data_IF_211266012275
#
_entry.id   IF_211266012275
#
_cell.length_a   1.000
_cell.length_b   1.000
_cell.length_c   1.000
_cell.angle_alpha   90.00
_cell.angle_beta   90.00
_cell.angle_gamma   90.00
#
_symmetry.space_group_name_H-M   'P 1'
#
loop_
_entity.id
_entity.type
_entity.pdbx_description
1 polymer ?
#
# COMPACT_ATOMS: atom_id res chain seq x y z
N UNK A 1 -3.15 26.58 -7.64
CA UNK A 1 -2.14 26.02 -6.65
C UNK A 1 -0.60 26.79 -6.75
N UNK A 2 -0.42 27.49 -6.24
CA UNK A 2 0.53 28.61 -5.64
C UNK A 2 1.81 27.55 -5.03
N UNK A 3 3.21 27.09 -5.46
CA UNK A 3 4.31 26.68 -4.85
C UNK A 3 5.06 27.79 -4.21
N UNK A 4 5.25 27.53 -3.12
CA UNK A 4 6.44 28.64 -2.91
C UNK A 4 7.67 28.16 -2.68
N UNK A 5 8.24 28.93 -2.24
CA UNK A 5 10.37 28.75 -2.09
C UNK A 5 10.28 27.58 -0.65
N UNK A 6 11.07 26.46 -1.13
CA UNK A 6 11.37 25.57 0.28
C UNK A 6 11.77 26.26 1.36
N UNK A 7 12.01 26.23 2.81
CA UNK A 7 12.30 26.66 3.88
C UNK A 7 11.88 27.97 3.83
N UNK A 8 11.09 28.54 3.30
CA UNK A 8 10.52 29.72 3.68
C UNK A 8 8.99 29.44 4.27
N UNK A 9 8.45 30.64 4.69
CA UNK A 9 7.44 30.60 5.06
C UNK A 9 5.90 30.41 4.14
N UNK A 10 6.27 30.32 2.84
CA UNK A 10 5.38 30.29 1.89
C UNK A 10 5.52 29.02 1.11
N UNK A 11 6.61 28.13 1.61
CA UNK A 11 6.61 26.66 0.96
C UNK A 11 5.44 25.64 1.16
N UNK A 12 5.15 25.36 -0.05
CA UNK A 12 4.15 23.98 -0.16
C UNK A 12 4.56 22.95 0.54
N UNK A 13 4.53 22.07 1.46
CA UNK A 13 5.42 21.12 2.15
C UNK A 13 4.55 19.98 2.20
N UNK A 14 5.42 18.85 1.35
CA UNK A 14 4.72 17.55 1.64
C UNK A 14 5.58 16.36 2.55
N UNK A 15 4.91 16.09 3.28
CA UNK A 15 5.30 14.70 4.40
C UNK A 15 5.52 13.31 3.81
N UNK A 16 6.29 12.90 3.54
CA UNK A 16 6.21 11.71 3.02
C UNK A 16 6.60 10.30 4.34
N UNK A 17 5.43 9.42 4.32
CA UNK A 17 6.06 8.23 5.65
C UNK A 17 5.90 6.90 4.83
N UNK A 18 7.21 6.88 5.19
CA UNK A 18 7.61 5.75 4.49
C UNK A 18 9.36 6.48 3.43
N UNK A 19 10.38 5.91 3.60
CA UNK A 19 11.53 6.70 3.19
C UNK A 19 12.35 5.98 2.90
N UNK A 20 12.19 4.69 2.08
CA UNK A 20 12.37 3.79 0.65
C UNK A 20 13.36 4.36 -0.20
N UNK A 21 13.13 3.78 -1.42
CA UNK A 21 13.84 3.58 -2.43
C UNK A 21 12.89 4.37 -3.24
N UNK A 22 11.62 3.77 -3.30
CA UNK A 22 10.60 4.56 -4.44
C UNK A 22 10.29 5.98 -3.36
N UNK A 23 10.07 5.97 -1.86
CA UNK A 23 10.49 7.39 -1.67
C UNK A 23 11.21 8.59 -2.13
N UNK A 24 12.60 8.06 -2.20
CA UNK A 24 13.73 9.01 -2.76
C UNK A 24 13.41 9.27 -3.79
N UNK A 25 12.64 8.62 -4.91
CA UNK A 25 12.23 9.25 -6.13
C UNK A 25 11.16 10.33 -5.95
N UNK A 26 10.44 9.50 -5.32
CA UNK A 26 9.38 10.87 -4.91
C UNK A 26 9.60 11.93 -4.63
N UNK A 27 10.45 12.17 -3.49
CA UNK A 27 11.41 13.20 -2.87
C UNK A 27 12.13 13.83 -3.98
N UNK A 28 13.23 12.93 -4.91
CA UNK A 28 13.26 13.83 -5.99
C UNK A 28 12.43 14.63 -6.93
N UNK A 29 11.82 14.42 -7.33
CA UNK A 29 10.65 14.57 -7.81
C UNK A 29 9.65 15.95 -7.77
N UNK A 30 9.36 16.00 -6.88
CA UNK A 30 8.84 17.26 -5.56
C UNK A 30 9.42 17.96 -5.72
N UNK A 31 11.01 17.91 -5.06
CA UNK A 31 11.91 19.11 -5.04
C UNK A 31 12.44 19.41 -6.65
N UNK A 32 11.93 18.87 -7.84
CA UNK A 32 11.91 19.28 -9.34
C UNK A 32 11.09 20.20 -9.40
N UNK A 33 9.69 20.51 -8.52
CA UNK A 33 8.62 21.22 -8.59
C UNK A 33 8.59 22.40 -7.97
N UNK A 34 9.75 22.36 -6.62
CA UNK A 34 9.87 23.19 -5.67
C UNK A 34 9.21 22.76 -4.39
N UNK A 35 8.82 21.95 -4.22
CA UNK A 35 8.08 21.23 -3.25
C UNK A 35 9.25 21.24 -1.61
N UNK A 36 9.21 21.30 -0.74
CA UNK A 36 9.74 21.52 0.44
C UNK A 36 9.17 19.70 0.97
N UNK A 37 10.21 19.00 1.34
CA UNK A 37 9.85 17.85 1.13
C UNK A 37 10.52 17.61 2.95
N UNK A 38 9.35 16.33 3.42
CA UNK A 38 9.88 16.16 4.98
C UNK A 38 9.45 14.62 5.06
N UNK A 39 10.89 13.81 5.11
CA UNK A 39 10.93 12.44 4.93
C UNK A 39 10.26 11.92 6.22
N UNK A 40 10.23 10.61 6.27
CA UNK A 40 9.75 9.74 7.72
C UNK A 40 9.79 8.24 7.47
N UNK A 41 10.69 8.33 8.35
CA UNK A 41 10.93 6.48 8.31
C UNK A 41 11.08 5.94 9.88
N UNK A 42 11.06 4.42 10.13
CA UNK A 42 10.99 4.05 11.39
C UNK A 42 13.16 3.72 11.50
N UNK A 43 13.65 3.91 10.86
CA UNK A 43 15.35 4.18 11.06
C UNK A 43 15.86 5.36 10.08
N UNK A 44 17.16 5.41 10.79
CA UNK A 44 17.99 6.59 10.01
C UNK A 44 18.66 6.63 8.86
N UNK A 45 18.65 7.82 8.16
CA UNK A 45 19.50 7.26 6.74
C UNK A 45 18.84 6.59 5.99
N UNK A 46 17.80 6.44 6.00
CA UNK A 46 16.77 5.75 5.02
C UNK A 46 17.23 6.37 3.65
N UNK A 47 16.70 5.96 2.31
CA UNK A 47 16.96 6.40 0.85
C UNK A 47 16.85 7.90 0.86
N UNK A 48 15.12 8.12 1.07
CA UNK A 48 14.56 9.30 0.81
C UNK A 48 14.99 10.51 1.85
N UNK A 49 15.40 10.03 3.24
CA UNK A 49 15.82 11.25 4.31
C UNK A 49 17.17 11.58 3.65
N UNK A 50 18.56 11.01 2.99
CA UNK A 50 19.64 11.61 2.60
C UNK A 50 19.56 12.87 1.52
N UNK A 51 18.30 12.47 0.87
CA UNK A 51 18.16 13.51 -0.72
C UNK A 51 17.11 14.99 0.25
N UNK A 52 16.25 14.43 1.09
CA UNK A 52 14.90 15.14 1.76
C UNK A 52 15.01 16.66 2.19
N UNK A 53 14.78 17.98 2.55
CA UNK A 53 14.84 19.15 3.27
C UNK A 53 15.17 18.53 4.34
N UNK A 54 14.02 17.89 5.24
CA UNK A 54 13.91 17.47 6.49
C UNK A 54 13.90 16.39 6.64
N UNK A 55 14.69 15.49 7.70
CA UNK A 55 14.23 14.01 8.06
C UNK A 55 13.87 13.56 9.29
N UNK A 56 12.89 12.70 9.26
CA UNK A 56 12.71 11.82 11.28
C UNK A 56 12.67 10.97 10.93
N UNK A 57 13.32 9.86 12.31
CA UNK A 57 12.71 8.87 12.87
C UNK A 57 11.70 8.87 13.75
N UNK A 58 11.00 7.97 13.55
CA UNK A 58 9.55 7.95 14.63
C UNK A 58 9.22 6.34 14.26
N UNK A 59 8.49 5.94 15.37
CA UNK A 59 7.45 4.84 14.90
C UNK A 59 6.22 5.55 14.23
N UNK A 60 6.26 5.59 13.17
CA UNK A 60 4.81 5.27 12.64
C UNK A 60 3.65 4.93 12.94
N UNK A 61 3.42 3.76 13.31
CA UNK A 61 2.45 2.70 14.12
C UNK A 61 2.09 3.81 15.12
N UNK A 62 3.05 4.37 15.94
CA UNK A 62 2.58 4.74 17.10
C UNK A 62 2.11 6.60 16.78
N UNK A 63 0.59 6.21 17.23
CA UNK A 63 -0.51 7.30 16.71
C UNK A 63 -0.17 8.63 17.57
N UNK A 64 1.07 8.77 18.83
CA UNK A 64 0.95 9.92 19.37
C UNK A 64 2.39 10.79 18.93
N UNK A 65 3.25 9.67 18.71
CA UNK A 65 4.55 10.17 17.83
C UNK A 65 4.23 10.84 16.35
N UNK A 66 3.51 10.00 15.63
CA UNK A 66 3.10 10.72 14.41
C UNK A 66 2.65 11.69 14.63
N UNK A 67 1.09 11.98 15.09
CA UNK A 67 0.46 13.23 15.56
C UNK A 67 1.31 14.29 15.54
N UNK A 68 1.77 14.26 16.85
CA UNK A 68 2.83 15.25 17.55
C UNK A 68 3.69 15.94 16.30
N UNK A 69 4.49 14.77 15.32
CA UNK A 69 5.03 15.18 13.91
C UNK A 69 4.61 16.22 13.51
N UNK A 70 2.90 15.43 13.16
CA UNK A 70 2.50 16.30 11.95
C UNK A 70 2.20 17.60 12.29
N UNK A 71 1.35 17.94 13.70
CA UNK A 71 1.59 19.28 14.28
C UNK A 71 2.34 20.18 14.31
N UNK A 72 3.70 19.34 14.46
CA UNK A 72 4.97 20.17 14.77
C UNK A 72 5.62 21.14 13.03
N UNK A 73 5.12 20.15 12.23
CA UNK A 73 5.58 20.55 10.53
C UNK A 73 4.76 21.12 9.84
N UNK A 74 3.57 20.30 10.63
CA UNK A 74 2.34 20.69 9.39
C UNK A 74 2.47 21.22 7.89
N UNK A 75 2.40 20.01 7.86
CA UNK A 75 2.27 19.64 5.83
C UNK A 75 1.05 20.21 5.46
N UNK A 76 1.52 20.36 4.38
CA UNK A 76 -0.08 20.58 3.61
C UNK A 76 -0.22 19.49 2.65
N UNK A 77 0.35 18.57 2.40
CA UNK A 77 0.58 17.20 2.10
C UNK A 77 1.09 16.41 2.83
N UNK A 78 0.46 14.59 3.32
CA UNK A 78 0.84 13.48 3.56
C UNK A 78 0.92 12.81 2.18
N UNK A 79 1.81 11.66 2.54
CA UNK A 79 2.01 10.86 1.49
C UNK A 79 2.57 9.54 2.07
N UNK A 80 1.83 8.74 2.02
CA UNK A 80 1.57 7.63 2.99
C UNK A 80 1.96 6.66 1.73
N UNK A 81 3.16 6.02 2.14
CA UNK A 81 4.04 5.17 1.04
C UNK A 81 3.79 3.54 1.31
N UNK A 82 4.50 3.28 2.73
CA UNK A 82 4.39 1.92 3.78
C UNK A 82 2.95 2.05 4.12
N UNK A 83 2.84 0.26 4.44
CA UNK A 83 1.32 -0.47 5.33
C UNK A 83 2.00 -0.01 6.95
N UNK A 84 2.83 0.43 7.29
CA UNK A 84 2.88 0.32 8.77
C UNK A 84 2.87 1.93 9.09
N UNK A 85 2.01 2.40 9.33
CA UNK A 85 1.62 3.59 9.47
C UNK A 85 0.20 3.54 10.39
N UNK A 86 0.05 4.82 11.29
CA UNK A 86 -0.86 4.72 11.81
C UNK A 86 -2.25 5.44 11.56
N UNK A 87 -2.81 4.51 10.35
CA UNK A 87 -4.04 5.38 9.57
C UNK A 87 -5.11 5.80 10.28
N UNK A 88 -5.74 5.61 11.29
CA UNK A 88 -6.63 6.76 11.99
C UNK A 88 -6.02 7.52 12.05
N UNK A 89 -4.91 8.25 12.65
CA UNK A 89 -4.14 9.83 12.32
C UNK A 89 -4.42 10.42 11.29
N UNK A 90 -4.21 9.79 10.50
CA UNK A 90 -4.20 10.47 8.83
C UNK A 90 -6.20 10.85 8.57
N UNK A 91 -6.87 9.69 9.61
CA UNK A 91 -8.11 9.94 8.82
C UNK A 91 -8.46 11.54 9.87
N UNK A 92 -8.25 11.54 11.14
CA UNK A 92 -8.30 12.70 11.94
C UNK A 92 -7.56 14.32 11.12
N UNK A 93 -6.26 13.72 10.44
CA UNK A 93 -5.83 14.71 10.18
C UNK A 93 -6.86 15.33 8.78
N UNK A 94 -7.16 14.44 8.31
CA UNK A 94 -8.30 15.01 7.00
C UNK A 94 -9.42 15.34 7.60
N UNK A 95 -10.26 14.88 8.18
CA UNK A 95 -11.28 15.19 8.95
C UNK A 95 -11.12 16.98 9.36
N UNK A 96 -9.90 16.80 10.21
CA UNK A 96 -9.62 18.06 10.74
C UNK A 96 -9.97 19.69 9.56
N UNK A 97 -9.17 18.80 8.41
CA UNK A 97 -8.96 19.80 7.31
C UNK A 97 -7.41 20.45 7.53
N UNK A 98 -6.43 19.81 8.15
CA UNK A 98 -5.54 20.34 9.01
C UNK A 98 -4.03 19.65 7.76
N UNK A 99 -4.23 18.81 6.82
CA UNK A 99 -3.47 18.91 5.89
C UNK A 99 -4.47 18.07 4.87
N UNK A 100 -3.70 17.72 3.42
CA UNK A 100 -4.79 16.96 2.26
C UNK A 100 -3.17 15.73 2.47
N UNK A 101 -4.22 14.17 2.73
CA UNK A 101 -3.64 13.06 2.66
C UNK A 101 -4.03 12.39 1.20
N UNK A 102 -2.85 12.13 0.45
CA UNK A 102 -2.75 11.70 -1.06
C UNK A 102 -2.25 10.60 -1.10
N UNK A 103 -2.65 8.93 -1.42
CA UNK A 103 -3.93 8.93 -1.44
C UNK A 103 -4.95 9.29 -0.26
N UNK A 104 -6.41 9.26 -0.26
CA UNK A 104 -7.30 9.94 1.20
C UNK A 104 -6.80 9.09 1.97
N UNK A 105 -7.13 9.47 3.10
CA UNK A 105 -7.07 8.01 4.36
C UNK A 105 -8.00 7.22 4.39
N UNK A 106 -9.08 7.22 3.89
CA UNK A 106 -10.16 6.06 3.81
C UNK A 106 -9.53 5.21 2.51
N UNK A 107 -8.91 5.47 1.60
CA UNK A 107 -8.25 4.66 0.77
C UNK A 107 -6.87 3.75 1.16
N UNK A 108 -5.82 4.35 1.59
CA UNK A 108 -5.09 4.09 2.46
C UNK A 108 -5.06 3.20 3.50
N UNK A 109 -6.34 3.36 4.51
CA UNK A 109 -6.68 2.21 5.15
C UNK A 109 -7.57 0.98 4.75
N UNK A 110 -8.34 0.80 3.38
CA UNK A 110 -8.74 -0.11 2.41
C UNK A 110 -7.22 -0.77 2.43
N UNK A 111 -6.53 -0.15 1.15
CA UNK A 111 -5.37 -1.02 0.43
C UNK A 111 -4.14 -1.72 0.88
N UNK A 112 -3.96 -0.84 2.30
CA UNK A 112 -3.30 -1.70 3.09
C UNK A 112 -3.11 -2.84 3.58
N UNK A 113 -5.18 -2.42 4.01
CA UNK A 113 -5.39 -4.60 4.83
C UNK A 113 -6.01 -4.88 3.48
N UNK A 114 -5.79 -6.40 3.43
CA UNK A 114 -6.23 -7.25 2.62
C UNK A 114 -7.43 -7.36 2.75
N UNK A 115 -7.97 -7.90 4.17
CA UNK A 115 -9.24 -7.76 4.55
C UNK A 115 -10.01 -6.70 3.79
N UNK A 116 -10.10 -5.43 4.10
CA UNK A 116 -10.52 -4.41 3.97
C UNK A 116 -10.64 -4.15 2.33
N UNK A 117 -9.76 -4.46 1.09
CA UNK A 117 -9.58 -3.71 0.19
C UNK A 117 -10.42 -5.29 -0.57
N UNK A 118 -10.25 -6.98 -0.24
CA UNK A 118 -11.25 -7.56 -0.38
C UNK A 118 -12.44 -7.49 -0.30
N UNK A 119 -13.02 -6.86 0.72
CA UNK A 119 -14.52 -7.28 1.02
C UNK A 119 -15.27 -6.02 0.11
N UNK A 120 -14.33 -4.73 0.09
CA UNK A 120 -14.82 -3.73 -1.07
C UNK A 120 -15.13 -4.52 -2.26
N UNK A 121 -14.27 -4.73 -2.83
CA UNK A 121 -13.76 -5.67 -4.45
C UNK A 121 -15.24 -6.48 -4.20
N UNK A 122 -15.32 -7.82 -3.22
CA UNK A 122 -16.35 -8.74 -3.63
C UNK A 122 -17.32 -8.52 -3.12
N UNK A 123 -18.06 -7.98 -1.54
CA UNK A 123 -18.95 -7.76 -1.01
C UNK A 123 -19.95 -6.48 -1.14
N UNK A 124 -18.81 -5.14 -1.54
CA UNK A 124 -19.59 -4.44 -1.87
C UNK A 124 -19.64 -3.54 -3.34
N UNK A 125 -18.36 -4.11 -3.83
CA UNK A 125 -18.71 -3.44 -5.52
C UNK A 125 -18.90 -4.74 -6.22
N UNK A 126 -19.26 -6.04 -5.96
CA UNK A 126 -19.32 -7.49 -6.66
C UNK A 126 -18.56 -7.67 -7.58
N UNK A 127 -17.10 -7.31 -7.48
CA UNK A 127 -16.42 -7.34 -8.90
C UNK A 127 -15.71 -8.80 -8.57
N UNK A 128 -15.45 -9.55 -9.73
CA UNK A 128 -14.71 -10.70 -9.69
C UNK A 128 -13.26 -10.73 -8.71
N UNK A 129 -13.36 -11.94 -7.85
CA UNK A 129 -12.19 -12.20 -7.37
C UNK A 129 -12.18 -13.58 -6.71
N UNK A 130 -10.90 -13.90 -6.60
CA UNK A 130 -11.04 -15.21 -5.82
C UNK A 130 -12.12 -16.04 -4.65
N UNK A 131 -12.05 -16.98 -4.87
CA UNK A 131 -12.92 -17.65 -3.52
C UNK A 131 -11.51 -16.98 -1.99
N UNK A 132 -12.08 -16.66 -1.44
CA UNK A 132 -11.14 -16.33 0.04
C UNK A 132 -12.56 -17.13 1.49
N UNK A 133 -10.99 -16.56 2.34
CA UNK A 133 -11.73 -16.73 3.76
C UNK A 133 -10.98 -16.16 4.51
N UNK A 134 -10.91 -15.13 5.87
CA UNK A 134 -10.79 -15.04 6.78
C UNK A 134 -10.22 -15.96 7.81
N UNK A 135 -9.37 -15.52 8.54
CA UNK A 135 -8.83 -16.84 9.74
C UNK A 135 -8.19 -16.45 10.95
N UNK A 136 -8.46 -16.78 12.01
CA UNK A 136 -7.26 -16.24 13.17
C UNK A 136 -6.53 -17.36 14.06
N UNK A 137 -6.83 -18.73 13.59
CA UNK A 137 -6.46 -19.55 14.15
C UNK A 137 -5.68 -21.15 13.15
N UNK A 138 -5.33 -21.77 13.80
CA UNK A 138 -4.55 -22.40 12.27
C UNK A 138 -5.48 -23.75 12.28
N UNK A 139 -6.76 -24.43 13.44
CA UNK A 139 -8.03 -25.21 13.13
C UNK A 139 -8.55 -24.51 11.53
N UNK A 140 -8.97 -23.15 12.09
CA UNK A 140 -9.65 -22.01 11.29
C UNK A 140 -9.01 -22.36 9.90
N UNK A 141 -7.39 -22.13 9.91
CA UNK A 141 -6.70 -22.15 8.66
C UNK A 141 -6.81 -23.30 7.68
N UNK A 142 -7.26 -24.95 8.79
CA UNK A 142 -7.32 -26.06 8.33
C UNK A 142 -8.54 -26.35 7.16
N UNK A 143 -9.75 -26.02 7.95
CA UNK A 143 -11.35 -25.88 7.54
C UNK A 143 -11.17 -24.89 6.43
N UNK A 144 -10.84 -23.43 6.40
CA UNK A 144 -10.97 -22.64 5.14
C UNK A 144 -9.64 -22.56 4.24
N UNK A 145 -9.18 -23.85 3.90
CA UNK A 145 -8.49 -24.49 2.62
C UNK A 145 -8.78 -25.60 2.31
N UNK A 146 -10.00 -26.44 3.16
CA UNK A 146 -10.68 -27.80 2.70
C UNK A 146 -11.98 -26.82 1.83
N UNK A 147 -12.41 -25.65 2.12
CA UNK A 147 -13.58 -25.11 1.53
C UNK A 147 -13.36 -24.24 0.23
N UNK A 148 -11.93 -23.56 0.27
CA UNK A 148 -11.41 -22.88 -1.11
C UNK A 148 -10.69 -23.84 -1.90
N UNK A 149 -10.36 -24.98 -1.36
CA UNK A 149 -9.93 -25.96 -2.42
C UNK A 149 -8.23 -26.07 -2.44
N UNK A 150 -7.63 -26.92 -2.76
CA UNK A 150 -6.15 -26.92 -2.83
C UNK A 150 -6.00 -26.87 -4.85
N UNK A 151 -4.83 -25.95 -5.05
CA UNK A 151 -4.09 -25.34 -4.29
C UNK A 151 -4.85 -23.99 -4.28
N UNK A 152 -4.22 -23.32 -2.95
CA UNK A 152 -4.45 -22.36 -2.16
C UNK A 152 -3.47 -21.57 -1.62
N UNK A 153 -3.39 -19.95 -1.49
CA UNK A 153 -2.48 -19.01 -0.94
C UNK A 153 -3.16 -18.55 0.28
N UNK A 154 -2.10 -18.88 1.07
CA UNK A 154 -2.09 -18.20 3.03
C UNK A 154 -1.42 -17.17 2.95
N UNK A 155 -2.06 -15.61 3.14
CA UNK A 155 -1.21 -14.67 3.47
C UNK A 155 -1.36 -14.14 4.27
N UNK A 156 -0.29 -13.30 4.95
CA UNK A 156 -1.06 -11.87 6.11
C UNK A 156 -1.63 -11.20 5.45
N UNK A 157 -2.69 -10.92 6.53
CA UNK A 157 -3.87 -9.23 6.44
C UNK A 157 -2.24 -8.31 5.89
N UNK A 158 -1.62 -8.11 6.78
CA UNK A 158 -0.60 -6.43 6.50
C UNK A 158 0.57 -7.50 6.01
N UNK A 159 1.03 -7.57 4.94
CA UNK A 159 2.53 -8.05 4.44
C UNK A 159 2.91 -7.19 3.03
N UNK A 160 3.73 -7.31 2.46
CA UNK A 160 4.23 -6.80 0.96
C UNK A 160 5.46 -7.72 0.56
N UNK A 161 5.98 -7.67 -0.49
CA UNK A 161 6.63 -8.58 -1.40
C UNK A 161 6.71 -10.42 -0.85
N UNK A 162 5.47 -10.60 -0.87
CA UNK A 162 5.39 -11.54 -0.76
C UNK A 162 5.73 -12.34 0.75
N UNK A 163 6.30 -11.95 1.65
CA UNK A 163 6.82 -12.21 2.93
C UNK A 163 5.60 -12.51 3.92
N UNK A 164 5.73 -13.44 4.17
CA UNK A 164 4.52 -14.76 4.97
C UNK A 164 3.67 -15.65 4.04
N UNK A 165 4.01 -15.28 2.87
CA UNK A 165 3.00 -15.91 1.88
C UNK A 165 3.55 -17.11 1.62
N UNK A 166 2.71 -18.23 1.48
CA UNK A 166 2.52 -19.70 1.03
C UNK A 166 1.35 -20.29 0.20
N UNK A 167 1.86 -21.31 -0.21
CA UNK A 167 1.22 -21.92 -1.22
C UNK A 167 0.68 -23.25 -0.98
N UNK A 168 -0.34 -23.34 -0.60
CA UNK A 168 -0.73 -25.02 0.15
C UNK A 168 -1.37 -25.96 -0.90
N UNK A 169 -0.64 -26.75 -1.08
CA UNK A 169 -0.84 -28.00 -2.35
C UNK A 169 -1.69 -29.07 -1.73
N UNK A 170 -1.53 -29.32 -0.07
CA UNK A 170 -2.48 -29.94 0.69
C UNK A 170 -2.46 -29.88 2.02
N UNK A 171 -3.53 -30.85 2.60
CA UNK A 171 -3.80 -30.47 4.24
C UNK A 171 -2.00 -30.57 4.89
N UNK A 172 -1.34 -31.21 4.71
CA UNK A 172 0.37 -31.57 4.83
C UNK A 172 1.15 -29.53 5.02
N UNK A 173 0.43 -29.07 4.15
CA UNK A 173 1.78 -27.89 4.23
C UNK A 173 0.67 -26.52 5.52
N UNK A 174 -0.24 -27.07 6.10
CA UNK A 174 -1.12 -26.39 6.41
C UNK A 174 0.04 -25.48 7.87
N UNK A 175 0.13 -26.74 8.30
CA UNK A 175 0.88 -26.22 9.69
C UNK A 175 1.96 -24.89 9.27
N UNK A 176 2.97 -25.55 8.25
CA UNK A 176 4.25 -24.72 7.91
C UNK A 176 3.35 -23.28 7.30
N UNK A 177 3.05 -23.48 6.97
CA UNK A 177 2.24 -21.71 6.07
C UNK A 177 1.81 -21.03 7.21
N UNK A 178 0.87 -21.41 8.50
CA UNK A 178 0.75 -20.65 9.35
C UNK A 178 1.65 -20.29 10.30
N UNK A 179 2.53 -20.87 10.70
CA UNK A 179 3.98 -20.59 11.32
C UNK A 179 4.90 -19.41 10.29
N UNK A 180 4.93 -19.82 9.32
CA UNK A 180 5.28 -18.68 8.37
C UNK A 180 4.75 -17.03 8.28
N UNK A 181 3.44 -17.55 7.70
CA UNK A 181 2.53 -16.15 8.02
C UNK A 181 2.50 -15.50 9.25
N UNK A 182 2.85 -15.78 10.67
CA UNK A 182 3.09 -15.52 11.72
C UNK A 182 4.22 -14.61 11.96
N UNK A 183 5.35 -14.84 10.97
CA UNK A 183 6.08 -14.64 11.11
C UNK A 183 6.54 -13.19 9.90
N UNK A 184 6.13 -13.56 9.10
CA UNK A 184 5.90 -13.10 8.08
C UNK A 184 5.19 -11.47 7.83
N UNK A 185 4.24 -11.30 9.10
CA UNK A 185 3.46 -10.40 9.01
C UNK A 185 4.18 -8.90 9.62
N UNK A 186 3.88 -7.77 8.92
CA UNK A 186 4.30 -6.52 9.82
C UNK A 186 3.88 -5.55 10.63
N UNK A 187 2.58 -6.19 11.05
CA UNK A 187 2.33 -5.91 12.53
C UNK A 187 1.71 -7.15 13.01
N UNK A 188 2.28 -7.36 14.35
CA UNK A 188 1.43 -7.99 15.17
C UNK A 188 -0.21 -8.51 14.77
N UNK A 189 -0.18 -9.97 14.51
CA UNK A 189 -1.38 -10.19 14.19
C UNK A 189 -1.33 -11.31 13.80
N UNK A 190 -2.26 -12.68 14.16
CA UNK A 190 -2.66 -13.58 13.87
C UNK A 190 -3.64 -13.82 12.25
N UNK A 191 -4.42 -13.35 11.84
CA UNK A 191 -5.18 -12.99 11.34
C UNK A 191 -4.57 -13.24 9.76
N UNK A 192 -5.33 -13.98 8.86
CA UNK A 192 -4.65 -14.48 7.55
C UNK A 192 -5.84 -14.41 6.81
N UNK A 193 -5.22 -14.22 5.64
CA UNK A 193 -6.11 -14.82 4.26
C UNK A 193 -6.22 -16.26 3.65
N UNK A 194 -6.76 -17.09 3.13
CA UNK A 194 -7.05 -17.74 2.61
C UNK A 194 -7.25 -17.70 1.36
N UNK A 195 -6.64 -17.68 0.15
CA UNK A 195 -7.08 -17.04 -1.21
C UNK A 195 -7.17 -18.54 -2.07
N UNK A 196 -8.31 -18.85 -3.05
CA UNK A 196 -7.81 -19.55 -4.17
C UNK A 196 -6.89 -19.38 -5.08
N UNK A 197 -6.36 -20.06 -5.74
CA UNK A 197 -5.65 -20.21 -6.87
C UNK A 197 -6.29 -19.77 -8.19
N UNK A 198 -5.69 -18.74 -8.94
CA UNK A 198 -6.54 -18.15 -10.52
C UNK A 198 -5.17 -18.45 -10.92
N UNK A 199 -5.68 -19.68 -12.28
CA UNK A 199 -4.49 -19.83 -13.34
C UNK A 199 -5.00 -18.49 -14.32
N UNK A 200 -4.20 -17.33 -14.79
CA UNK A 200 -4.32 -16.75 -15.78
C UNK A 200 -3.01 -16.29 -16.74
N UNK A 201 -2.99 -16.24 -17.53
CA UNK A 201 -2.37 -15.97 -19.13
C UNK A 201 -1.18 -14.73 -18.59
N UNK A 202 -1.25 -14.01 -18.32
CA UNK A 202 -0.80 -12.80 -17.59
C UNK A 202 -1.12 -12.24 -16.19
N UNK A 203 -0.27 -11.69 -15.36
CA UNK A 203 -0.43 -10.54 -14.90
C UNK A 203 0.29 -9.27 -14.99
N UNK A 204 -0.79 -8.09 -14.50
CA UNK A 204 -0.74 -6.53 -14.86
C UNK A 204 -0.62 -5.88 -13.66
N UNK A 205 -0.22 -4.23 -13.52
CA UNK A 205 0.05 -3.48 -13.22
C UNK A 205 -0.96 -2.38 -13.99
N UNK A 206 -1.97 -1.77 -13.23
CA UNK A 206 -3.06 -0.92 -13.95
C UNK A 206 -2.73 0.45 -13.44
N UNK A 207 -1.49 1.16 -13.61
CA UNK A 207 -1.62 2.86 -12.82
C UNK A 207 -2.56 3.49 -13.12
N UNK A 208 -3.51 4.31 -12.00
CA UNK A 208 -4.46 5.02 -11.77
C UNK A 208 -4.52 6.09 -11.44
N UNK A 209 -4.45 7.79 -12.52
CA UNK A 209 -4.01 8.71 -12.06
C UNK A 209 -5.29 9.27 -11.69
N UNK A 210 -5.95 9.39 -10.56
CA UNK A 210 -7.15 11.09 -10.18
C UNK A 210 -6.41 11.67 -9.80
N UNK A 211 -7.32 12.36 -10.83
CA UNK A 211 -7.02 14.18 -10.46
C UNK A 211 -8.52 15.22 -10.42
N UNK A 212 -8.22 16.38 -10.30
CA UNK A 212 -9.34 17.39 -10.35
C UNK A 212 -8.87 17.99 -11.11
N UNK A 213 -10.08 18.80 -11.91
CA UNK A 213 -9.62 19.76 -13.16
C UNK A 213 -10.21 21.10 -12.35
N UNK A 214 -9.99 22.54 -12.89
CA UNK A 214 -10.02 23.74 -12.40
C UNK A 214 -11.26 24.47 -11.70
N UNK A 215 -12.35 23.06 -11.79
CA UNK A 215 -14.16 23.34 -11.86
C UNK A 215 -14.10 22.42 -10.49
N UNK A 216 -13.03 21.67 -9.81
CA UNK A 216 -12.77 20.95 -8.70
C UNK A 216 -13.76 19.51 -9.23
N UNK A 217 -13.79 19.06 -10.40
CA UNK A 217 -14.81 17.72 -10.88
C UNK A 217 -13.65 16.92 -11.13
N UNK A 218 -14.05 15.44 -10.45
CA UNK A 218 -12.80 14.51 -10.64
C UNK A 218 -12.45 13.86 -11.87
N UNK A 219 -11.51 13.42 -12.31
CA UNK A 219 -10.85 13.08 -13.73
C UNK A 219 -9.92 11.60 -13.06
N UNK A 220 -10.60 10.61 -13.90
CA UNK A 220 -9.41 9.81 -13.89
C UNK A 220 -9.14 9.22 -14.62
N UNK A 221 -7.67 8.84 -14.86
CA UNK A 221 -7.05 8.20 -16.44
C UNK A 221 -6.38 7.57 -15.91
N UNK A 222 -6.38 6.49 -16.74
CA UNK A 222 -5.43 4.92 -16.58
C UNK A 222 -3.91 5.02 -17.52
N UNK A 223 -2.98 4.73 -17.11
CA UNK A 223 -1.47 4.27 -17.87
C UNK A 223 -1.92 3.18 -18.75
N UNK A 224 -1.30 2.79 -19.35
CA UNK A 224 -1.13 1.77 -20.33
C UNK A 224 -0.34 0.45 -19.56
N UNK A 225 -0.69 -0.72 -19.67
CA UNK A 225 -0.84 -1.65 -18.32
C UNK A 225 0.55 -2.00 -18.45
N UNK A 226 0.90 -2.42 -17.25
CA UNK A 226 2.86 -2.78 -17.25
C UNK A 226 2.24 -4.60 -17.24
N UNK A 227 2.97 -5.06 -17.73
CA UNK A 227 3.03 -6.59 -17.45
C UNK A 227 4.27 -6.61 -17.01
N UNK A 228 4.44 -7.70 -15.68
CA UNK A 228 5.45 -7.95 -15.15
C UNK A 228 5.58 -9.60 -14.68
N UNK A 229 6.51 -10.08 -14.48
CA UNK A 229 7.10 -11.99 -14.27
C UNK A 229 7.75 -11.49 -12.89
N UNK A 230 7.09 -12.12 -11.85
CA UNK A 230 7.29 -12.55 -11.09
C UNK A 230 7.91 -13.66 -10.15
N UNK A 231 8.86 -14.15 -9.77
CA UNK A 231 9.51 -15.21 -9.60
C UNK A 231 9.39 -15.68 -7.91
N UNK A 232 8.75 -16.82 -7.62
CA UNK A 232 9.54 -16.24 -5.59
C UNK A 232 8.63 -15.54 -4.84
N UNK A 233 8.11 -14.41 -5.66
CA UNK A 233 7.42 -13.34 -4.68
C UNK A 233 8.14 -12.15 -5.00
N UNK A 234 9.45 -12.07 -5.58
CA UNK A 234 10.31 -10.61 -6.29
C UNK A 234 10.16 -10.47 -7.59
N UNK A 235 9.57 -9.25 -7.84
CA UNK A 235 9.66 -8.90 -8.88
C UNK A 235 10.69 -9.06 -9.71
N UNK A 236 10.49 -9.62 -11.10
CA UNK A 236 12.11 -9.71 -11.88
C UNK A 236 12.34 -8.79 -13.33
N UNK A 237 10.76 -9.00 -14.15
CA UNK A 237 11.11 -8.05 -14.84
C UNK A 237 9.27 -7.27 -15.03
N UNK A 238 9.99 -6.47 -15.56
CA UNK A 238 8.19 -5.96 -16.14
C UNK A 238 8.79 -5.06 -17.94
N UNK A 239 7.43 -4.50 -18.45
CA UNK A 239 7.10 -4.35 -19.43
C UNK A 239 6.21 -3.26 -19.94
N UNK A 240 6.32 -2.84 -21.07
CA UNK A 240 4.82 -1.59 -20.90
C UNK A 240 5.02 -0.92 -22.57
N UNK A 241 3.70 -1.13 -22.78
CA UNK A 241 2.61 -1.74 -22.86
C UNK A 241 2.66 -3.37 -22.52
N UNK A 242 1.77 -3.91 -21.64
CA UNK A 242 1.80 -5.16 -22.32
C UNK A 242 0.26 -5.81 -23.25
N UNK A 243 1.03 -6.41 -24.14
CA UNK A 243 0.15 -7.03 -25.04
C UNK A 243 -1.06 -7.21 -24.64
N UNK A 244 -2.49 -7.32 -25.34
CA UNK A 244 -3.26 -7.36 -24.51
C UNK A 244 -4.60 -7.65 -25.72
N UNK A 245 -5.30 -8.38 -25.66
CA UNK A 245 -6.86 -8.08 -26.59
C UNK A 245 -7.63 -6.79 -26.51
N UNK A 246 -7.49 -6.79 -27.47
CA UNK A 246 -8.91 -5.43 -27.34
C UNK A 246 -10.23 -5.35 -26.55
N UNK A 247 -10.47 -6.70 -26.07
CA UNK A 247 -11.65 -7.40 -25.65
C UNK A 247 -11.31 -6.83 -24.03
N UNK A 248 -9.83 -6.89 -23.54
CA UNK A 248 -9.31 -6.72 -22.01
C UNK A 248 -9.04 -5.33 -22.19
N UNK A 249 -9.36 -4.68 -23.11
CA UNK A 249 -8.87 -3.08 -22.84
C UNK A 249 -9.78 -2.36 -22.31
N UNK A 250 -11.07 -2.88 -22.47
CA UNK A 250 -12.50 -2.42 -22.34
C UNK A 250 -12.94 -3.23 -20.90
#
# INVERSE_FOLDING_TARGET
MQIGTPKSPSATRVMLLGSGELGKEVVISLQRYGVEVIAVDRYPDAPAQQVAHRAYVIDMTDRNQLLELIQRERPDFIVPEIEAIATDVLADVEAAGSAVVIPTARAVQLTMNREGIRKLAAETLGLPTSPYRFVDTLEGLRGASEEVGYPCFVKPIMSSSGKGQSMLRGAQDVEAAWAYAQEGGRVQGTRVIVEGRIDFDFEITLITVRTVDGQGNPHVSFCEPVGHLQRQGDYVESWQPQPMSSAALV
#
